data_IF_510043054718
#
_entry.id   IF_510043054718
#
_cell.length_a   1.000
_cell.length_b   1.000
_cell.length_c   1.000
_cell.angle_alpha   90.00
_cell.angle_beta   90.00
_cell.angle_gamma   90.00
#
_symmetry.space_group_name_H-M   'P 1'
#
loop_
_entity.id
_entity.type
_entity.pdbx_description
1 polymer ?
#
# COMPACT_ATOMS: atom_id res chain seq x y z
N UNK A 1 13.75 -9.00 -2.34
CA UNK A 1 13.09 -9.76 -1.19
C UNK A 1 11.63 -10.04 -1.02
N UNK A 2 11.09 -11.42 -0.80
CA UNK A 2 9.20 -11.39 -0.59
C UNK A 2 9.21 -12.09 0.38
N UNK A 3 8.42 -12.05 1.53
CA UNK A 3 8.17 -12.83 2.61
C UNK A 3 6.58 -13.59 1.72
N UNK A 4 6.73 -14.75 1.79
CA UNK A 4 4.76 -15.53 2.11
C UNK A 4 5.03 -15.98 3.53
N UNK A 5 3.83 -15.44 4.24
CA UNK A 5 3.30 -16.07 5.47
C UNK A 5 2.23 -16.58 5.52
N UNK A 6 2.09 -17.71 6.56
CA UNK A 6 0.84 -18.37 6.96
C UNK A 6 0.37 -17.87 7.88
N UNK A 7 -1.14 -17.01 8.23
CA UNK A 7 -2.31 -16.92 9.07
C UNK A 7 -1.70 -17.78 10.27
N UNK A 8 -1.76 -19.20 9.81
CA UNK A 8 -1.80 -19.92 10.91
C UNK A 8 -0.54 -21.09 11.26
N UNK A 9 0.52 -20.79 11.77
CA UNK A 9 1.59 -20.83 12.30
C UNK A 9 1.70 -21.32 13.70
N UNK A 10 2.49 -22.52 14.10
CA UNK A 10 2.47 -22.85 15.49
C UNK A 10 3.32 -21.83 15.69
N UNK A 11 2.98 -21.63 17.38
CA UNK A 11 4.32 -20.43 18.32
C UNK A 11 3.97 -19.23 17.91
N UNK A 12 4.29 -18.94 16.50
CA UNK A 12 3.67 -17.31 16.35
C UNK A 12 2.80 -17.15 15.04
N UNK A 13 1.96 -16.42 15.71
CA UNK A 13 0.77 -16.58 14.11
C UNK A 13 1.47 -15.46 13.29
N UNK A 14 1.04 -15.54 12.14
CA UNK A 14 1.05 -14.76 11.07
C UNK A 14 1.20 -13.12 11.23
N UNK A 15 0.34 -12.87 11.63
CA UNK A 15 -0.25 -11.21 11.84
C UNK A 15 0.94 -10.65 12.56
N UNK A 16 1.25 -11.76 13.83
CA UNK A 16 2.70 -10.99 14.89
C UNK A 16 3.99 -11.19 14.15
N UNK A 17 3.89 -12.12 13.27
CA UNK A 17 5.36 -11.94 12.58
C UNK A 17 5.60 -10.81 11.88
N UNK A 18 4.10 -10.45 10.81
CA UNK A 18 4.34 -9.00 9.69
C UNK A 18 4.88 -8.05 10.87
N UNK A 19 4.11 -8.01 11.53
CA UNK A 19 3.76 -6.85 12.52
C UNK A 19 5.82 -6.72 13.22
N UNK A 20 6.49 -7.73 13.38
CA UNK A 20 7.14 -7.81 13.82
C UNK A 20 8.35 -7.09 12.43
N UNK A 21 8.06 -7.84 11.47
CA UNK A 21 8.47 -7.70 10.07
C UNK A 21 8.99 -6.63 9.74
N UNK A 22 7.54 -5.51 9.77
CA UNK A 22 7.55 -3.94 9.40
C UNK A 22 8.05 -3.22 10.40
N UNK A 23 8.68 -3.97 11.56
CA UNK A 23 9.74 -2.62 12.39
C UNK A 23 11.22 -2.47 11.62
N UNK A 24 11.16 -3.36 10.81
CA UNK A 24 12.82 -3.44 10.80
C UNK A 24 12.56 -3.44 9.10
N UNK A 25 12.04 -3.90 8.21
CA UNK A 25 12.01 -4.55 6.77
C UNK A 25 10.60 -3.68 6.13
N UNK A 26 10.24 -3.21 4.54
CA UNK A 26 9.84 -2.80 3.74
C UNK A 26 10.02 -3.64 2.84
N UNK A 27 10.00 -5.14 3.03
CA UNK A 27 10.15 -5.97 1.35
C UNK A 27 8.68 -6.03 1.63
N UNK A 28 7.99 -6.97 0.42
CA UNK A 28 6.68 -6.91 0.24
C UNK A 28 6.52 -8.24 1.04
N UNK A 29 5.18 -8.62 1.51
CA UNK A 29 4.39 -9.45 2.49
C UNK A 29 3.69 -10.28 1.76
N UNK A 30 3.58 -11.37 1.39
CA UNK A 30 1.95 -12.06 1.54
C UNK A 30 1.76 -12.91 2.16
N UNK A 31 -0.11 -12.84 2.53
CA UNK A 31 -0.43 -13.77 4.08
C UNK A 31 -1.29 -14.95 2.84
N UNK A 32 -1.17 -16.06 3.36
CA UNK A 32 -1.72 -17.31 2.73
C UNK A 32 -3.37 -17.28 3.99
N UNK A 33 -4.33 -17.12 3.52
CA UNK A 33 -5.05 -16.97 5.17
C UNK A 33 -6.19 -17.96 4.82
N UNK A 34 -7.15 -18.95 5.82
CA UNK A 34 -7.94 -19.77 4.97
C UNK A 34 -9.25 -18.87 4.54
N UNK A 35 -10.29 -19.76 4.00
CA UNK A 35 -11.49 -18.88 3.39
C UNK A 35 -12.23 -18.12 4.45
N UNK A 36 -12.68 -19.33 5.56
CA UNK A 36 -13.10 -18.59 6.65
C UNK A 36 -12.95 -17.27 7.77
N UNK A 37 -11.78 -16.39 7.30
CA UNK A 37 -11.23 -15.83 8.17
C UNK A 37 -11.05 -14.89 7.48
N UNK A 38 -12.63 -13.95 7.40
CA UNK A 38 -12.26 -12.26 6.39
C UNK A 38 -11.61 -11.30 7.68
N UNK A 39 -11.78 -11.58 8.91
CA UNK A 39 -11.29 -10.99 9.80
C UNK A 39 -9.67 -10.61 9.81
N UNK A 40 -9.11 -12.16 9.79
CA UNK A 40 -7.32 -12.27 9.63
C UNK A 40 -7.17 -11.62 8.87
N UNK A 41 -7.30 -11.57 7.08
CA UNK A 41 -7.30 -10.92 6.42
C UNK A 41 -7.10 -9.49 6.38
N UNK A 42 -8.19 -9.16 7.52
CA UNK A 42 -8.16 -7.64 7.36
C UNK A 42 -7.26 -7.14 8.41
N UNK A 43 -7.30 -7.83 9.59
CA UNK A 43 -5.81 -7.58 10.38
C UNK A 43 -4.45 -7.81 9.59
N UNK A 44 -4.66 -8.95 9.03
CA UNK A 44 -3.13 -8.75 8.27
C UNK A 44 -2.43 -7.76 7.46
N UNK A 45 -3.55 -6.98 6.57
CA UNK A 45 -3.46 -5.95 5.88
C UNK A 45 -3.23 -5.10 6.80
N UNK A 46 -3.86 -4.67 7.72
CA UNK A 46 -4.08 -3.61 8.67
C UNK A 46 -2.44 -3.18 9.29
N UNK A 47 -1.59 -4.74 9.35
CA UNK A 47 -0.29 -4.83 10.18
C UNK A 47 0.29 -4.93 9.17
N UNK A 48 0.46 -4.47 7.86
CA UNK A 48 1.44 -4.10 7.16
C UNK A 48 1.74 -5.11 5.85
N UNK A 49 0.65 -6.50 6.14
CA UNK A 49 0.88 -7.05 4.69
C UNK A 49 0.66 -6.23 2.83
N UNK A 50 0.86 -6.52 1.90
CA UNK A 50 0.86 -6.28 1.18
C UNK A 50 -0.15 -6.53 0.04
N UNK A 51 -0.40 -8.00 0.44
CA UNK A 51 -1.89 -8.74 -0.14
C UNK A 51 -1.60 -9.92 0.19
N UNK A 52 -3.08 -10.69 0.20
CA UNK A 52 -2.93 -11.96 0.95
C UNK A 52 -3.65 -13.37 -0.61
N UNK A 53 -3.68 -14.52 -0.26
CA UNK A 53 -3.72 -15.84 -1.14
C UNK A 53 -4.94 -16.39 0.08
N UNK A 54 -5.87 -16.87 -0.55
CA UNK A 54 -7.01 -17.78 0.22
C UNK A 54 -6.85 -19.53 -0.41
N UNK A 55 -6.39 -19.78 1.01
CA UNK A 55 -6.36 -21.61 0.54
C UNK A 55 -7.85 -22.29 0.54
N UNK A 56 -7.87 -23.43 0.01
CA UNK A 56 -6.88 -23.79 -1.25
C UNK A 56 -6.79 -22.83 -2.15
N UNK A 57 -5.80 -22.40 -2.70
CA UNK A 57 -5.03 -21.61 -3.61
C UNK A 57 -4.35 -22.36 -5.16
N UNK A 58 -4.67 -21.89 -6.12
CA UNK A 58 -4.29 -22.62 -7.72
C UNK A 58 -2.50 -22.07 -7.09
N UNK A 59 -1.27 -23.03 -7.45
CA UNK A 59 0.12 -22.66 -7.50
C UNK A 59 0.48 -21.60 -8.90
N UNK A 60 -0.10 -21.34 -9.99
CA UNK A 60 -0.16 -20.28 -10.24
C UNK A 60 -0.58 -19.32 -10.27
N UNK A 61 -1.73 -18.78 -9.51
CA UNK A 61 -1.95 -17.72 -8.61
C UNK A 61 -1.20 -17.03 -7.93
N UNK A 62 -0.59 -17.98 -6.79
CA UNK A 62 0.66 -17.56 -5.77
C UNK A 62 1.52 -17.53 -6.57
N UNK A 63 1.77 -17.81 -7.92
CA UNK A 63 3.28 -17.42 -8.44
C UNK A 63 2.98 -16.47 -9.28
N UNK A 64 2.20 -15.87 -9.60
CA UNK A 64 1.66 -14.59 -10.31
C UNK A 64 1.50 -13.60 -9.83
N UNK A 65 1.36 -13.79 -8.56
CA UNK A 65 1.40 -12.41 -7.36
C UNK A 65 2.49 -11.89 -7.02
N UNK A 66 3.24 -13.67 -6.26
CA UNK A 66 4.67 -13.19 -5.74
C UNK A 66 5.60 -12.81 -6.81
N UNK A 67 5.27 -12.80 -8.21
CA UNK A 67 5.76 -12.25 -9.37
C UNK A 67 5.81 -10.57 -9.90
N UNK A 68 4.19 -10.95 -9.19
CA UNK A 68 4.04 -9.07 -9.46
C UNK A 68 4.16 -8.84 -8.15
N UNK A 69 4.78 -8.51 -6.97
CA UNK A 69 5.14 -7.93 -6.17
C UNK A 69 6.75 -7.59 -5.97
N UNK A 70 7.82 -8.66 -6.61
CA UNK A 70 8.30 -8.25 -6.65
C UNK A 70 9.16 -7.84 -7.81
N UNK A 71 8.55 -8.05 -8.84
CA UNK A 71 8.65 -7.06 -10.19
C UNK A 71 8.34 -5.57 -9.85
N UNK A 72 7.58 -4.84 -8.99
CA UNK A 72 7.10 -3.86 -8.31
C UNK A 72 7.94 -3.35 -6.94
N UNK A 73 8.64 -4.17 -6.19
CA UNK A 73 9.42 -4.13 -5.47
C UNK A 73 10.83 -3.55 -6.08
N UNK A 74 11.33 -4.49 -6.94
CA UNK A 74 12.53 -4.15 -7.85
C UNK A 74 12.70 -2.63 -8.17
N UNK A 75 11.52 -2.87 -8.97
CA UNK A 75 11.19 -0.86 -9.37
C UNK A 75 11.35 0.08 -8.39
N UNK A 76 10.59 -0.12 -7.18
CA UNK A 76 10.92 0.81 -6.17
C UNK A 76 12.50 1.03 -5.94
N UNK A 77 12.95 -0.27 -5.59
CA UNK A 77 14.41 0.21 -5.37
C UNK A 77 14.98 0.75 -6.38
N UNK A 78 15.35 0.61 -7.89
CA UNK A 78 15.71 0.93 -9.10
C UNK A 78 15.41 2.36 -9.01
N UNK A 79 14.33 3.19 -8.64
CA UNK A 79 13.92 4.69 -8.52
C UNK A 79 14.65 4.99 -6.88
N UNK A 80 14.73 4.38 -5.85
CA UNK A 80 15.34 4.72 -4.70
C UNK A 80 16.78 4.75 -5.12
N UNK A 81 17.18 3.72 -5.70
CA UNK A 81 18.79 3.69 -6.16
C UNK A 81 19.28 5.20 -7.48
N UNK A 82 18.30 5.43 -8.08
CA UNK A 82 18.75 6.09 -9.20
C UNK A 82 19.17 7.70 -8.40
N UNK A 83 20.00 8.41 -7.93
CA UNK A 83 20.16 9.73 -7.60
C UNK A 83 20.75 9.91 -8.30
N UNK A 84 20.67 10.32 -9.38
CA UNK A 84 21.19 11.25 -10.61
C UNK A 84 20.55 11.53 -11.69
N UNK A 85 19.95 12.55 -11.96
CA UNK A 85 19.85 13.36 -13.17
C UNK A 85 17.95 13.93 -13.37
N UNK A 86 17.99 15.22 -12.91
CA UNK A 86 17.03 15.90 -14.07
C UNK A 86 15.51 15.96 -13.35
N UNK A 87 14.71 17.01 -12.97
CA UNK A 87 13.66 17.06 -12.36
C UNK A 87 12.87 16.62 -11.36
N UNK A 88 13.60 16.65 -10.13
CA UNK A 88 12.62 16.63 -8.84
C UNK A 88 11.45 16.40 -9.06
N UNK A 89 10.47 15.45 -9.38
CA UNK A 89 8.98 15.21 -9.44
C UNK A 89 8.47 15.35 -7.88
N UNK A 90 8.34 16.26 -7.45
CA UNK A 90 7.78 16.96 -6.23
C UNK A 90 5.96 16.99 -6.09
N UNK A 91 5.11 16.49 -5.67
CA UNK A 91 3.82 16.48 -5.80
C UNK A 91 3.52 16.95 -4.37
N UNK A 92 3.01 18.56 -3.93
CA UNK A 92 2.39 19.10 -3.09
C UNK A 92 1.28 19.39 -2.69
N UNK A 93 0.27 19.00 -1.95
CA UNK A 93 -0.74 19.25 -1.31
C UNK A 93 -0.96 19.63 0.10
N UNK A 94 -1.19 20.81 0.31
CA UNK A 94 -0.92 21.06 1.99
C UNK A 94 0.19 20.71 2.43
N UNK A 95 0.31 20.21 3.56
CA UNK A 95 1.65 19.94 4.34
C UNK A 95 2.08 18.95 3.53
N UNK A 96 1.88 18.13 2.36
CA UNK A 96 2.03 17.10 2.48
C UNK A 96 3.29 16.64 1.00
N UNK A 97 4.50 16.15 0.96
CA UNK A 97 5.72 16.74 0.18
C UNK A 97 6.01 15.45 -0.71
N UNK A 98 5.27 14.62 -1.68
CA UNK A 98 5.57 13.32 -1.93
C UNK A 98 6.71 13.74 -3.40
N UNK A 99 8.30 13.40 -2.90
CA UNK A 99 9.36 13.23 -4.11
C UNK A 99 9.23 12.01 -4.60
N UNK A 100 8.95 11.99 -5.91
CA UNK A 100 9.08 10.47 -6.70
C UNK A 100 10.47 9.98 -7.39
N UNK A 101 11.29 10.60 -7.35
CA UNK A 101 13.00 10.59 -7.20
C UNK A 101 13.15 9.57 -5.94
N UNK A 102 12.59 10.52 -5.02
CA UNK A 102 13.61 10.06 -3.59
C UNK A 102 12.69 8.66 -2.96
N UNK A 103 11.32 8.64 -3.74
CA UNK A 103 10.25 7.61 -3.08
C UNK A 103 10.34 8.39 -1.63
N UNK A 104 10.10 9.02 -1.29
CA UNK A 104 10.03 10.00 0.03
C UNK A 104 9.15 10.64 0.27
N UNK A 105 8.42 10.53 1.13
CA UNK A 105 6.66 11.39 1.80
C UNK A 105 7.01 12.45 2.88
N UNK A 106 7.47 13.43 2.91
CA UNK A 106 7.12 14.31 4.19
C UNK A 106 6.08 14.81 4.55
N UNK A 107 5.20 15.10 5.49
CA UNK A 107 3.83 15.81 6.30
C UNK A 107 4.74 16.87 6.83
N UNK A 108 4.59 17.72 6.71
CA UNK A 108 4.59 18.73 7.67
C UNK A 108 6.28 19.31 7.57
N UNK A 109 6.92 18.96 6.65
CA UNK A 109 8.62 18.59 6.93
C UNK A 109 9.39 17.75 7.56
N UNK A 110 8.34 16.50 8.06
CA UNK A 110 8.65 15.49 8.69
C UNK A 110 8.81 14.55 7.79
N UNK A 111 9.82 13.31 7.71
CA UNK A 111 9.83 12.07 6.60
C UNK A 111 8.95 11.22 7.42
N UNK A 112 8.01 10.61 6.65
CA UNK A 112 7.10 9.53 7.07
C UNK A 112 7.05 8.18 6.45
N UNK A 113 7.12 6.62 6.77
CA UNK A 113 7.53 5.72 5.68
C UNK A 113 6.12 5.37 6.07
N UNK A 114 6.12 5.01 4.38
CA UNK A 114 5.24 4.14 3.87
C UNK A 114 5.80 2.88 3.36
N UNK A 115 5.01 1.76 3.17
CA UNK A 115 5.55 0.30 2.66
C UNK A 115 5.08 0.77 1.63
N UNK A 116 5.14 -0.04 0.27
CA UNK A 116 5.29 -0.23 -1.32
C UNK A 116 4.02 0.45 -2.10
N UNK A 117 3.06 -0.54 -1.25
CA UNK A 117 1.66 -0.30 -1.81
C UNK A 117 1.07 1.06 -1.55
N UNK A 118 1.80 1.52 0.31
CA UNK A 118 0.95 2.64 0.07
C UNK A 118 1.53 3.74 -0.14
N UNK A 119 3.01 3.75 -0.72
CA UNK A 119 3.42 4.88 -1.38
C UNK A 119 3.04 4.78 -2.62
N UNK A 120 2.90 3.74 -3.27
CA UNK A 120 1.98 3.87 -5.43
C UNK A 120 0.84 4.46 -5.27
N UNK A 121 -0.24 4.16 -3.88
CA UNK A 121 -1.67 4.44 -3.74
C UNK A 121 -1.72 6.04 -3.54
N UNK A 122 -0.74 6.58 -2.61
CA UNK A 122 -0.74 7.57 -2.56
C UNK A 122 -0.23 8.79 -3.54
N UNK A 123 1.01 8.38 -4.27
CA UNK A 123 1.46 8.60 -5.72
C UNK A 123 0.50 8.91 -6.60
N UNK A 124 -0.37 7.88 -7.06
CA UNK A 124 -1.09 7.48 -8.32
C UNK A 124 -2.58 8.82 -7.80
N UNK A 125 -2.63 8.85 -6.48
CA UNK A 125 -3.80 10.20 -5.98
C UNK A 125 -3.15 11.42 -5.86
N UNK A 126 -1.79 11.58 -5.78
CA UNK A 126 -1.30 13.17 -5.65
C UNK A 126 -1.00 12.93 -6.74
N UNK A 127 -0.80 12.78 -7.83
CA UNK A 127 -0.60 12.92 -9.43
C UNK A 127 -1.65 13.70 -10.02
N UNK A 128 -2.54 13.72 -9.56
CA UNK A 128 -3.83 13.91 -9.90
C UNK A 128 -5.00 14.51 -9.12
N UNK A 129 -4.46 15.59 -8.17
CA UNK A 129 -5.22 15.82 -6.79
C UNK A 129 -6.67 16.42 -7.09
N UNK A 130 -7.64 16.07 -6.69
CA UNK A 130 -8.79 16.06 -6.90
C UNK A 130 -9.96 15.34 -7.84
N UNK A 131 -9.00 14.58 -8.51
CA UNK A 131 -9.63 12.75 -8.88
C UNK A 131 -9.93 12.22 -8.19
N UNK A 132 -11.56 11.54 -8.19
CA UNK A 132 -11.69 10.30 -7.96
C UNK A 132 -11.12 8.83 -8.73
N UNK A 133 -10.66 8.34 -7.95
CA UNK A 133 -10.08 7.13 -8.15
C UNK A 133 -11.16 5.83 -7.33
N UNK A 134 -11.85 4.89 -8.10
CA UNK A 134 -12.90 4.00 -7.80
C UNK A 134 -11.84 2.40 -7.23
N UNK A 135 -11.83 1.82 -6.18
CA UNK A 135 -11.19 0.90 -5.45
C UNK A 135 -10.70 0.10 -6.56
N UNK A 136 -11.74 -0.33 -7.62
CA UNK A 136 -10.99 -0.79 -8.81
C UNK A 136 -9.75 -0.46 -9.55
N UNK A 137 -10.18 0.80 -9.85
CA UNK A 137 -9.17 1.72 -10.85
C UNK A 137 -7.96 1.85 -9.74
N UNK A 138 -8.13 2.09 -8.55
CA UNK A 138 -6.57 1.97 -8.10
C UNK A 138 -5.66 0.51 -7.94
N UNK A 139 -6.67 -0.54 -7.36
CA UNK A 139 -6.18 -1.41 -7.49
C UNK A 139 -5.51 -1.94 -8.96
N UNK A 140 -6.43 -1.82 -9.98
CA UNK A 140 -5.93 -2.10 -11.63
C UNK A 140 -4.56 -1.31 -11.73
N UNK A 141 -4.30 -0.24 -11.30
CA UNK A 141 -3.39 0.97 -11.45
C UNK A 141 -2.01 0.43 -11.09
N UNK A 142 -2.24 0.01 -9.44
CA UNK A 142 -1.01 -0.42 -8.80
C UNK A 142 -0.77 -1.20 -8.90
N UNK A 143 -1.61 -2.34 -8.97
CA UNK A 143 -1.49 -3.67 -8.92
C UNK A 143 -1.11 -4.35 -10.51
N UNK A 144 -1.21 -3.12 -11.39
CA UNK A 144 -1.33 -3.76 -12.99
C UNK A 144 -2.09 -4.95 -13.38
N UNK A 145 -2.62 -5.29 -12.69
CA UNK A 145 -3.62 -6.03 -12.73
C UNK A 145 -5.43 -6.02 -11.90
N UNK A 146 -6.50 -6.80 -13.43
CA UNK A 146 -7.72 -7.06 -13.28
C UNK A 146 -7.82 -6.78 -11.53
N UNK A 147 -8.73 -5.95 -10.85
CA UNK A 147 -9.14 -6.08 -9.14
C UNK A 147 -9.76 -7.34 -9.49
N UNK A 148 -9.33 -8.41 -8.24
CA UNK A 148 -10.08 -9.64 -7.62
C UNK A 148 -10.09 -9.30 -6.46
N UNK A 149 -9.08 -8.33 -5.64
CA UNK A 149 -9.39 -8.34 -4.45
C UNK A 149 -9.35 -6.37 -3.96
N UNK A 150 -10.15 -5.45 -4.39
CA UNK A 150 -10.59 -4.48 -4.53
C UNK A 150 -10.80 -3.62 -3.36
N UNK A 151 -10.73 -5.30 -1.95
CA UNK A 151 -11.24 -4.82 -0.65
C UNK A 151 -10.05 -4.31 0.58
N UNK A 152 -8.53 -4.87 -0.26
CA UNK A 152 -7.64 -4.40 -0.50
C UNK A 152 -7.28 -2.77 0.05
N UNK A 153 -7.69 -2.13 -0.77
CA UNK A 153 -7.66 -0.59 -1.44
C UNK A 153 -8.23 -0.19 0.65
N UNK A 154 -9.47 -0.41 0.88
CA UNK A 154 -9.57 0.31 2.16
C UNK A 154 -9.24 0.06 3.31
N UNK A 155 -8.44 -1.07 3.38
CA UNK A 155 -7.41 -1.37 4.09
C UNK A 155 -5.50 -0.16 4.32
N UNK A 156 -5.39 -0.60 2.85
CA UNK A 156 -3.81 0.70 2.48
C UNK A 156 -4.82 2.25 2.78
N UNK A 157 -5.37 2.42 2.28
CA UNK A 157 -6.19 4.01 2.33
C UNK A 157 -6.57 3.99 3.93
N UNK A 158 -6.93 3.37 5.12
CA UNK A 158 -6.78 3.30 6.36
C UNK A 158 -5.50 3.39 7.02
N UNK A 159 -4.17 2.94 6.55
CA UNK A 159 -2.99 2.74 7.00
C UNK A 159 -2.79 3.95 6.48
N UNK A 160 -2.61 4.60 5.46
CA UNK A 160 -2.14 5.23 5.00
C UNK A 160 -2.59 6.99 6.03
N UNK A 161 -3.99 7.20 5.74
CA UNK A 161 -4.65 7.88 6.82
C UNK A 161 -4.18 8.00 7.95
N UNK A 162 -3.35 6.82 8.80
CA UNK A 162 -2.59 6.73 10.51
C UNK A 162 -1.38 7.05 9.79
N UNK A 163 -0.79 7.71 8.60
CA UNK A 163 0.64 8.06 8.93
C UNK A 163 0.43 9.39 8.36
N UNK A 164 -0.50 10.31 7.09
CA UNK A 164 -0.61 11.26 6.68
C UNK A 164 -1.41 12.32 7.29
N UNK A 165 -2.94 12.24 8.34
CA UNK A 165 -3.62 12.86 8.66
C UNK A 165 -3.55 12.76 9.98
N UNK A 166 -3.61 14.47 11.18
CA UNK A 166 -3.82 14.80 12.25
C UNK A 166 -4.51 14.08 13.06
N UNK A 167 -5.92 13.60 12.26
CA UNK A 167 -7.37 12.67 12.64
C UNK A 167 -7.76 11.65 11.35
N UNK A 168 -7.29 10.40 11.15
CA UNK A 168 -7.68 9.59 10.55
C UNK A 168 -9.24 9.40 10.19
N UNK A 169 -9.79 9.75 11.64
CA UNK A 169 -11.53 9.80 11.28
C UNK A 169 -11.92 11.00 10.70
N UNK A 170 -11.36 11.96 10.64
CA UNK A 170 -11.87 13.07 10.11
C UNK A 170 -10.42 13.56 9.17
N UNK A 171 -9.99 12.78 7.87
CA UNK A 171 -9.15 13.57 7.09
C UNK A 171 -9.24 14.72 6.30
N UNK A 172 -8.10 14.99 6.09
CA UNK A 172 -8.43 16.36 5.32
C UNK A 172 -7.62 16.28 3.96
N UNK A 173 -6.51 15.23 3.95
CA UNK A 173 -5.77 15.23 2.45
C UNK A 173 -6.63 14.17 1.91
N UNK A 174 -6.80 13.03 2.14
CA UNK A 174 -7.11 11.87 1.57
C UNK A 174 -8.83 11.58 2.20
N UNK A 175 -9.64 11.70 1.19
CA UNK A 175 -10.55 11.79 1.48
C UNK A 175 -11.75 10.85 0.20
N UNK A 176 -13.11 10.03 1.10
CA UNK A 176 -13.82 9.29 0.61
C UNK A 176 -15.10 9.64 -0.06
N UNK A 177 -14.95 9.45 -1.75
CA UNK A 177 -16.31 9.99 -2.13
C UNK A 177 -17.17 8.88 -2.06
N UNK A 178 -18.30 8.94 -1.05
CA UNK A 178 -18.98 8.04 -0.77
C UNK A 178 -19.85 7.03 -2.12
N UNK A 179 -19.52 5.57 -2.27
CA UNK A 179 -20.70 5.41 -3.58
C UNK A 179 -19.22 4.82 -4.66
N UNK A 180 -18.63 5.67 -4.83
CA UNK A 180 -17.56 6.17 -5.85
C UNK A 180 -15.89 5.66 -5.60
N UNK A 181 -15.19 6.58 -4.50
CA UNK A 181 -13.76 6.31 -4.12
C UNK A 181 -13.24 6.72 -3.97
N UNK A 182 -11.61 7.06 -3.80
CA UNK A 182 -11.07 7.57 -2.75
C UNK A 182 -10.36 9.22 -3.66
N UNK A 183 -10.33 10.04 -3.32
CA UNK A 183 -9.25 10.97 -3.28
C UNK A 183 -8.03 11.69 -2.64
N UNK A 184 -7.24 12.43 -3.37
CA UNK A 184 -6.60 13.55 -2.74
C UNK A 184 -7.56 14.72 -2.82
N UNK A 185 -7.18 15.68 -1.89
CA UNK A 185 -7.89 16.68 -2.05
C UNK A 185 -7.12 17.63 -2.70
N UNK A 186 -7.95 18.52 -3.49
CA UNK A 186 -6.49 19.52 -4.11
C UNK A 186 -6.45 20.51 -3.32
N UNK A 187 -7.13 21.33 -2.32
CA UNK A 187 -6.96 22.54 -1.55
C UNK A 187 -7.40 21.80 0.26
N UNK A 188 -6.09 21.26 0.40
CA UNK A 188 -6.53 20.76 2.16
C UNK A 188 -5.00 21.55 2.39
#
# INVERSE_FOLDING_TARGET
>A
HLAIVDVMMPRMDGIHMVMQLRKEYDFPVLMLSAKSEEVDKIMGLNMGADDYVTKPFQPLELLARVNSHLRRYRHYLEKVNQETANKEHIYRVGGLELNEEKVELRVDGNVVKLTPMEYKILLLLMKNPGRVYSADEIYERVWNEKAINADTIMVHIRNIREKIELNPKKPNYLKVVWGVGYKIEKNA
#
